data_IF_263052064197
#
_entry.id   IF_263052064197
#
_cell.length_a   1.000
_cell.length_b   1.000
_cell.length_c   1.000
_cell.angle_alpha   90.00
_cell.angle_beta   90.00
_cell.angle_gamma   90.00
#
_symmetry.space_group_name_H-M   'P 1'
#
loop_
_entity.id
_entity.type
_entity.pdbx_description
1 polymer ?
#
# COMPACT_ATOMS: atom_id res chain seq x y z
N UNK A 1 2.26 -14.26 -31.33
CA UNK A 1 1.37 -14.21 -30.01
C UNK A 1 3.02 -14.19 -29.25
N UNK A 2 2.52 -13.97 -28.25
CA UNK A 2 4.12 -14.09 -27.15
C UNK A 2 4.15 -15.23 -26.52
N UNK A 3 5.43 -15.64 -26.13
CA UNK A 3 5.80 -17.15 -25.86
C UNK A 3 5.50 -17.50 -24.40
N UNK A 4 6.16 -16.04 -23.46
CA UNK A 4 6.09 -16.06 -22.01
C UNK A 4 5.33 -14.94 -21.85
N UNK A 5 4.53 -14.78 -20.54
CA UNK A 5 4.32 -13.33 -19.97
C UNK A 5 4.76 -13.53 -18.60
N UNK A 6 5.25 -12.13 -18.44
CA UNK A 6 5.24 -11.77 -16.79
C UNK A 6 4.52 -10.79 -16.46
N UNK A 7 3.48 -10.91 -15.23
CA UNK A 7 3.07 -9.77 -14.62
C UNK A 7 3.61 -9.26 -13.30
N UNK A 8 3.73 -8.24 -13.28
CA UNK A 8 4.19 -7.32 -12.09
C UNK A 8 3.28 -5.87 -11.78
N UNK A 9 2.95 -6.21 -10.69
CA UNK A 9 2.33 -5.15 -10.36
C UNK A 9 2.28 -5.46 -8.56
N UNK A 10 1.08 -4.56 -8.09
CA UNK A 10 0.74 -4.82 -6.56
C UNK A 10 -1.12 -4.43 -6.11
N UNK A 11 -1.78 -5.30 -6.68
CA UNK A 11 -3.43 -5.56 -6.06
C UNK A 11 -3.89 -4.99 -4.86
N UNK A 12 -3.12 -4.65 -3.85
CA UNK A 12 -3.25 -4.05 -3.12
C UNK A 12 -3.38 -2.49 -2.99
N UNK A 13 -2.47 -2.02 -4.25
CA UNK A 13 -2.95 -0.24 -4.63
C UNK A 13 -4.17 0.00 -5.17
N UNK A 14 -4.04 1.48 -5.40
CA UNK A 14 -5.42 1.98 -6.11
C UNK A 14 -5.60 1.12 -7.07
N UNK A 15 -6.82 0.85 -7.36
CA UNK A 15 -7.31 0.29 -9.08
C UNK A 15 -7.23 1.29 -10.19
N UNK A 16 -7.20 0.58 -11.11
CA UNK A 16 -6.91 1.33 -12.22
C UNK A 16 -8.45 2.07 -12.40
N UNK A 17 -8.01 3.67 -12.72
CA UNK A 17 -9.73 4.33 -13.25
C UNK A 17 -10.19 3.94 -14.14
N UNK A 18 -11.38 3.10 -13.80
CA UNK A 18 -11.92 2.38 -15.58
C UNK A 18 -13.56 3.73 -15.29
N UNK A 19 -13.00 3.94 -17.09
CA UNK A 19 -14.30 4.84 -17.33
C UNK A 19 -15.42 3.99 -17.56
N UNK A 20 -15.76 2.45 -17.35
CA UNK A 20 -17.24 1.83 -17.50
C UNK A 20 -16.67 0.48 -16.90
N UNK A 21 -18.40 0.23 -16.94
CA UNK A 21 -18.77 -0.78 -15.83
C UNK A 21 -18.51 -2.32 -16.41
N UNK A 22 -17.56 -2.69 -15.90
CA UNK A 22 -17.28 -4.10 -16.63
C UNK A 22 -17.87 -5.10 -15.89
N UNK A 23 -18.78 -5.79 -16.25
CA UNK A 23 -19.00 -7.31 -15.59
C UNK A 23 -18.21 -7.85 -14.97
N UNK A 24 -18.40 -8.49 -13.73
CA UNK A 24 -17.85 -9.29 -12.62
C UNK A 24 -17.28 -10.84 -13.97
N UNK A 25 -15.86 -11.56 -14.19
CA UNK A 25 -15.09 -10.87 -13.43
C UNK A 25 -13.98 -9.76 -14.43
N UNK A 26 -14.55 -9.64 -15.47
CA UNK A 26 -13.63 -8.69 -16.36
C UNK A 26 -13.50 -7.16 -16.05
N UNK A 27 -13.74 -6.88 -14.65
CA UNK A 27 -13.67 -5.64 -14.21
C UNK A 27 -12.36 -5.66 -13.39
N UNK A 28 -11.75 -7.18 -12.99
CA UNK A 28 -10.24 -7.72 -12.39
C UNK A 28 -9.09 -7.35 -12.92
N UNK A 29 -8.31 -7.12 -12.77
CA UNK A 29 -6.84 -7.08 -13.64
C UNK A 29 -6.57 -8.66 -13.78
N UNK A 30 -5.62 -8.75 -14.86
CA UNK A 30 -5.18 -10.24 -15.17
C UNK A 30 -3.75 -10.85 -13.98
N UNK A 31 -3.68 -9.92 -12.97
CA UNK A 31 -2.57 -10.34 -11.69
C UNK A 31 -4.04 -10.65 -10.79
N UNK A 32 -4.73 -9.74 -10.23
CA UNK A 32 -5.63 -10.41 -9.27
C UNK A 32 -6.72 -11.28 -9.88
N UNK A 33 -6.97 -11.58 -11.23
CA UNK A 33 -7.27 -13.44 -11.39
C UNK A 33 -6.86 -13.88 -11.03
N UNK A 34 -5.64 -13.65 -11.29
CA UNK A 34 -4.40 -14.90 -10.88
C UNK A 34 -4.46 -15.21 -9.19
N UNK A 35 -4.31 -14.47 -8.40
CA UNK A 35 -4.29 -14.46 -7.10
C UNK A 35 -5.25 -14.42 -6.70
N UNK A 36 -6.70 -14.70 -7.01
CA UNK A 36 -7.99 -15.54 -6.37
C UNK A 36 -7.98 -15.18 -5.19
N UNK A 37 -8.20 -13.88 -4.88
CA UNK A 37 -8.58 -13.31 -3.58
C UNK A 37 -7.38 -13.06 -2.34
N UNK A 38 -5.88 -14.20 -2.42
CA UNK A 38 -4.49 -13.86 -1.96
C UNK A 38 -4.26 -12.45 -1.54
N UNK A 39 -4.40 -12.03 -0.30
CA UNK A 39 -3.89 -10.69 -0.48
C UNK A 39 -2.30 -10.31 -0.95
N UNK A 40 -1.43 -11.65 -1.00
CA UNK A 40 0.00 -11.75 -1.07
C UNK A 40 -0.21 -12.75 -2.27
N UNK A 41 0.81 -12.57 -3.12
CA UNK A 41 1.39 -13.98 -4.01
C UNK A 41 1.79 -15.29 -3.11
N UNK A 42 1.13 -16.34 -3.34
CA UNK A 42 1.16 -17.79 -2.56
C UNK A 42 2.69 -18.31 -3.29
N UNK A 43 3.25 -18.87 -2.45
CA UNK A 43 4.78 -19.39 -2.63
C UNK A 43 4.58 -20.06 -3.61
N UNK A 44 3.44 -21.13 -4.11
CA UNK A 44 3.05 -22.22 -4.89
C UNK A 44 2.67 -21.66 -6.33
N UNK A 45 2.38 -19.99 -6.57
CA UNK A 45 1.70 -19.15 -7.80
C UNK A 45 2.74 -17.81 -8.36
N UNK A 46 3.86 -17.65 -7.53
CA UNK A 46 4.92 -16.89 -8.14
C UNK A 46 6.01 -16.47 -7.12
N UNK A 47 6.07 -14.90 -7.67
CA UNK A 47 7.56 -14.79 -6.34
C UNK A 47 6.57 -13.19 -5.85
N UNK A 48 7.17 -13.24 -4.33
CA UNK A 48 6.57 -12.35 -3.93
C UNK A 48 7.83 -11.76 -3.42
N UNK A 49 7.66 -9.70 -3.69
CA UNK A 49 9.30 -9.17 -3.33
C UNK A 49 8.60 -8.65 -1.63
N UNK A 50 9.26 -9.68 -0.88
CA UNK A 50 9.15 -9.17 0.67
C UNK A 50 9.76 -8.18 1.33
N UNK A 51 10.75 -7.30 0.60
CA UNK A 51 11.65 -6.89 1.47
C UNK A 51 11.45 -5.19 0.25
N UNK A 52 10.96 -4.29 1.22
CA UNK A 52 10.24 -2.62 0.71
C UNK A 52 12.01 -2.42 1.09
N UNK A 53 12.91 -1.08 0.31
CA UNK A 53 13.98 -0.39 0.20
C UNK A 53 13.79 0.93 0.71
N UNK A 54 11.80 1.56 0.98
CA UNK A 54 11.63 2.78 1.32
C UNK A 54 11.22 3.21 2.37
N UNK A 55 10.14 1.98 3.18
CA UNK A 55 9.39 2.39 4.39
C UNK A 55 10.38 1.54 5.99
N UNK A 56 10.89 3.08 6.32
CA UNK A 56 10.91 2.55 7.67
C UNK A 56 10.67 1.02 8.98
N UNK A 57 10.73 1.02 9.69
CA UNK A 57 10.53 -0.05 10.23
C UNK A 57 9.82 -0.22 11.22
N UNK A 58 9.03 0.96 11.94
CA UNK A 58 7.83 1.32 12.68
C UNK A 58 6.68 1.92 11.59
N UNK A 59 6.96 2.24 10.23
CA UNK A 59 5.81 2.57 9.36
C UNK A 59 5.75 1.03 9.06
N UNK A 60 6.65 0.82 8.53
CA UNK A 60 6.78 -1.19 7.16
C UNK A 60 5.64 -1.79 8.40
N UNK A 61 6.07 -2.34 9.39
CA UNK A 61 5.00 -3.29 10.43
C UNK A 61 3.70 -3.38 10.32
N UNK A 62 2.91 -1.92 10.00
CA UNK A 62 1.68 -1.64 10.58
C UNK A 62 1.12 -2.27 8.91
N UNK A 63 2.10 -1.43 7.93
CA UNK A 63 1.54 -1.74 6.70
C UNK A 63 1.81 -3.79 6.20
N UNK A 64 2.51 -3.68 6.61
CA UNK A 64 2.76 -5.45 6.63
C UNK A 64 2.11 -6.21 7.17
N UNK A 65 1.11 -6.25 8.51
CA UNK A 65 0.56 -6.40 9.62
C UNK A 65 -1.00 -6.66 8.23
N UNK A 66 -1.36 -4.99 8.21
CA UNK A 66 -2.62 -4.41 7.34
C UNK A 66 -2.66 -5.28 6.21
N UNK A 67 -1.95 -5.14 5.49
CA UNK A 67 -1.76 -5.46 4.42
C UNK A 67 -1.18 -6.40 3.17
N UNK A 68 -0.44 -6.65 4.34
CA UNK A 68 0.48 -7.72 3.60
C UNK A 68 0.71 -8.93 4.08
N UNK A 69 -0.50 -9.36 4.58
CA UNK A 69 0.08 -10.62 5.95
C UNK A 69 0.99 -10.95 6.48
N UNK A 70 1.63 -9.69 6.83
CA UNK A 70 2.73 -10.03 7.70
C UNK A 70 4.18 -9.97 7.08
N UNK A 71 4.01 -10.27 5.85
CA UNK A 71 5.26 -10.71 4.85
C UNK A 71 6.21 -9.68 4.33
N UNK A 72 5.84 -8.49 4.64
CA UNK A 72 6.62 -7.25 3.83
C UNK A 72 7.80 -6.84 5.10
N UNK A 73 9.00 -7.09 4.94
CA UNK A 73 9.77 -6.55 5.70
C UNK A 73 10.89 -5.07 4.94
N UNK A 74 10.95 -4.44 6.32
CA UNK A 74 12.06 -3.01 5.92
C UNK A 74 13.90 -3.82 5.70
N UNK A 75 14.01 -3.16 4.29
CA UNK A 75 15.63 -3.70 3.98
C UNK A 75 16.09 -2.48 5.61
N UNK A 76 17.40 -3.56 6.42
CA UNK A 76 17.72 -2.90 7.21
C UNK A 76 18.50 -0.88 6.91
N UNK A 77 18.58 -0.76 6.09
CA UNK A 77 18.97 0.37 5.63
C UNK A 77 18.21 1.41 5.59
N UNK A 78 16.47 1.19 5.59
CA UNK A 78 15.51 2.11 6.41
C UNK A 78 15.73 2.28 7.55
N UNK A 79 15.92 1.81 8.56
CA UNK A 79 15.82 2.33 10.14
C UNK A 79 16.44 3.49 10.45
N UNK A 80 17.38 4.01 9.47
CA UNK A 80 17.97 5.16 9.60
C UNK A 80 17.27 6.72 8.79
N UNK A 81 16.12 6.32 7.92
CA UNK A 81 14.78 7.27 7.66
C UNK A 81 14.43 7.98 8.96
N UNK A 82 14.36 8.77 8.61
CA UNK A 82 13.72 9.92 9.88
C UNK A 82 13.62 11.34 9.13
N UNK A 83 12.28 11.82 9.67
CA UNK A 83 12.06 12.96 9.48
C UNK A 83 12.08 13.79 10.81
N UNK A 84 12.78 14.99 11.38
CA UNK A 84 12.89 15.84 12.49
C UNK A 84 12.05 16.65 12.12
N UNK A 85 10.60 16.51 13.13
CA UNK A 85 9.65 17.87 13.40
C UNK A 85 9.72 17.67 14.75
N UNK A 86 9.91 19.00 15.34
CA UNK A 86 8.94 19.41 17.09
C UNK A 86 7.95 18.64 16.96
N UNK A 87 8.15 18.46 18.35
CA UNK A 87 6.98 17.46 19.05
C UNK A 87 6.48 16.37 18.33
N UNK A 88 6.96 15.89 17.52
CA UNK A 88 7.06 14.32 17.01
C UNK A 88 8.16 13.67 16.89
N UNK A 89 7.31 11.60 17.16
CA UNK A 89 8.35 10.98 16.91
C UNK A 89 9.35 11.06 15.19
N UNK A 90 10.49 10.68 15.30
CA UNK A 90 10.99 11.01 14.45
C UNK A 90 10.87 9.89 12.92
N UNK A 91 10.10 8.84 13.32
CA UNK A 91 9.72 7.82 12.68
C UNK A 91 8.05 7.27 13.10
N UNK A 92 7.52 6.48 12.11
CA UNK A 92 6.24 5.13 12.19
C UNK A 92 5.20 6.28 11.82
N UNK A 93 4.08 5.90 12.25
CA UNK A 93 2.72 6.22 12.21
C UNK A 93 2.45 6.06 13.61
N UNK A 94 1.38 7.72 13.81
CA UNK A 94 1.14 8.10 15.44
C UNK A 94 0.25 8.70 15.02
N UNK A 95 -1.06 9.34 15.70
CA UNK A 95 -1.93 9.68 15.78
C UNK A 95 -1.99 11.08 16.67
N UNK A 96 -2.24 12.39 15.77
CA UNK A 96 -2.57 13.50 16.37
C UNK A 96 -3.65 14.40 16.64
N UNK A 97 -4.22 14.41 17.63
CA UNK A 97 -5.49 15.24 17.54
C UNK A 97 -4.95 16.56 17.17
N UNK A 98 -6.09 17.01 16.45
CA UNK A 98 -6.01 18.39 15.48
C UNK A 98 -7.94 19.13 16.07
N UNK A 99 -7.74 20.42 16.68
CA UNK A 99 -8.86 21.13 16.47
C UNK A 99 -9.28 20.96 15.47
N UNK A 100 -10.82 21.02 15.64
CA UNK A 100 -11.65 21.03 14.03
C UNK A 100 -13.16 21.60 14.35
N UNK A 101 -13.35 22.56 13.59
CA UNK A 101 -14.55 23.44 13.54
C UNK A 101 -15.79 22.86 12.86
N UNK A 102 -15.91 21.35 12.65
CA UNK A 102 -16.71 21.04 11.52
C UNK A 102 -17.05 21.29 10.77
N UNK A 103 -16.36 21.90 10.10
CA UNK A 103 -16.50 23.04 8.44
C UNK A 103 -16.73 21.74 7.55
N UNK A 104 -17.93 21.43 6.99
CA UNK A 104 -17.98 20.48 6.61
C UNK A 104 -18.10 20.20 4.77
N UNK A 105 -18.38 21.56 4.73
CA UNK A 105 -18.00 21.82 3.01
C UNK A 105 -17.23 23.14 2.46
N UNK A 106 -17.19 24.47 3.76
CA UNK A 106 -15.95 25.20 2.98
C UNK A 106 -15.29 25.57 4.34
N UNK A 107 -14.00 25.52 3.91
CA UNK A 107 -12.88 26.28 4.91
C UNK A 107 -12.01 27.46 4.17
N UNK A 108 -12.21 28.38 5.60
CA UNK A 108 -11.70 29.45 5.41
C UNK A 108 -9.67 29.32 4.84
N UNK A 109 -9.06 28.56 5.51
CA UNK A 109 -8.13 27.74 5.73
C UNK A 109 -7.43 27.40 4.04
N UNK A 110 -8.84 26.73 3.74
CA UNK A 110 -8.46 26.29 2.32
C UNK A 110 -8.83 26.96 1.07
N UNK A 111 -9.07 28.61 1.21
CA UNK A 111 -9.47 29.69 0.52
C UNK A 111 -8.13 30.12 0.00
#
# INVERSE_FOLDING_TARGET
>A
AARNIVLVGDPQQLPQVIQGAHPEPANLSCLEWMLQGHATIPPERGIFLGTTRRMHPEVCGFISDQVYEGRLDSHPMTGQQRVTAEGYPSAGAFWVAVEHQGNAQISSEEV
#
